data_IF_625337615892
#
_entry.id   IF_625337615892
#
_cell.length_a   1.000
_cell.length_b   1.000
_cell.length_c   1.000
_cell.angle_alpha   90.00
_cell.angle_beta   90.00
_cell.angle_gamma   90.00
#
_symmetry.space_group_name_H-M   'P 1'
#
loop_
_entity.id
_entity.type
_entity.pdbx_description
1 polymer ?
#
# COMPACT_ATOMS: atom_id res chain seq x y z
N UNK A 1 -6.05 -26.72 -6.97
CA UNK A 1 -5.18 -26.52 -7.89
C UNK A 1 -4.28 -25.41 -7.90
N UNK A 2 -2.68 -25.14 -8.09
CA UNK A 2 -1.97 -24.01 -8.01
C UNK A 2 -2.54 -22.85 -9.14
N UNK A 3 -2.90 -21.97 -8.63
CA UNK A 3 -3.13 -20.59 -8.79
C UNK A 3 -1.76 -20.09 -10.01
N UNK A 4 -2.43 -19.08 -11.57
CA UNK A 4 -1.36 -18.63 -11.82
C UNK A 4 -0.79 -17.53 -10.91
N UNK A 5 0.47 -18.12 -11.62
CA UNK A 5 1.97 -17.43 -10.39
C UNK A 5 1.51 -15.24 -10.79
N UNK A 6 1.39 -14.76 -10.24
CA UNK A 6 0.73 -13.27 -9.70
C UNK A 6 1.56 -12.78 -11.46
N UNK A 7 2.96 -12.41 -11.78
CA UNK A 7 3.54 -11.91 -12.65
C UNK A 7 2.95 -12.21 -13.69
N UNK A 8 1.77 -13.54 -14.06
CA UNK A 8 1.44 -14.16 -15.41
C UNK A 8 -0.02 -13.68 -15.35
N UNK A 9 -0.36 -13.16 -14.38
CA UNK A 9 -2.34 -12.90 -14.25
C UNK A 9 -2.28 -11.62 -15.24
N UNK A 10 -3.37 -12.04 -15.92
CA UNK A 10 -3.76 -11.04 -16.96
C UNK A 10 -4.14 -10.05 -16.38
N UNK A 11 -4.18 -8.19 -17.00
CA UNK A 11 -5.08 -7.16 -16.62
C UNK A 11 -6.68 -7.44 -17.06
N UNK A 12 -6.95 -6.68 -16.09
CA UNK A 12 -8.97 -6.82 -16.14
C UNK A 12 -9.50 -5.40 -16.51
N UNK A 13 -10.21 -4.84 -17.11
CA UNK A 13 -10.84 -3.70 -16.50
C UNK A 13 -12.37 -3.82 -16.46
N UNK A 14 -12.86 -2.55 -15.94
CA UNK A 14 -13.51 -2.06 -14.99
C UNK A 14 -14.17 -0.48 -15.24
N UNK A 15 -15.26 -0.90 -16.16
CA UNK A 15 -15.81 0.41 -16.36
C UNK A 15 -16.58 1.39 -15.33
N UNK A 16 -16.07 2.40 -14.41
CA UNK A 16 -17.07 2.98 -13.43
C UNK A 16 -16.87 4.48 -13.86
N UNK A 17 -18.27 5.27 -13.16
CA UNK A 17 -18.13 6.36 -12.96
C UNK A 17 -17.32 7.44 -14.14
N UNK A 18 -17.36 6.51 -15.47
CA UNK A 18 -17.53 7.20 -16.68
C UNK A 18 -15.63 7.28 -17.03
N UNK A 19 -14.82 6.26 -16.05
CA UNK A 19 -13.46 5.78 -16.67
C UNK A 19 -13.33 4.19 -16.11
N UNK A 20 -12.45 4.11 -16.81
CA UNK A 20 -11.82 2.77 -16.50
C UNK A 20 -10.52 1.75 -15.86
N UNK A 21 -10.63 1.60 -15.14
CA UNK A 21 -9.92 0.86 -13.48
C UNK A 21 -9.30 -0.36 -14.34
N UNK A 22 -7.85 -0.19 -14.50
CA UNK A 22 -7.25 -1.75 -14.35
C UNK A 22 -6.92 -2.63 -13.12
N UNK A 23 -6.95 -3.53 -13.04
CA UNK A 23 -6.93 -4.57 -11.71
C UNK A 23 -6.60 -5.90 -12.28
N UNK A 24 -6.05 -6.58 -11.30
CA UNK A 24 -5.77 -7.69 -11.60
C UNK A 24 -6.54 -8.95 -10.51
N UNK A 25 -6.50 -10.32 -10.51
CA UNK A 25 -7.11 -11.05 -9.27
C UNK A 25 -6.15 -12.55 -9.37
N UNK A 26 -5.51 -12.30 -8.41
CA UNK A 26 -4.56 -13.51 -8.19
C UNK A 26 -5.11 -14.59 -6.73
N UNK A 27 -5.17 -15.83 -6.95
CA UNK A 27 -5.56 -16.91 -6.28
C UNK A 27 -7.82 -16.98 -6.54
N UNK A 28 -7.64 -17.82 -5.43
CA UNK A 28 -9.34 -17.72 -5.16
C UNK A 28 -9.51 -17.64 -3.75
N UNK A 29 -10.92 -17.33 -3.16
CA UNK A 29 -10.76 -17.38 -1.52
C UNK A 29 -11.53 -16.14 -1.21
N UNK A 30 -10.95 -15.79 0.23
CA UNK A 30 -11.64 -14.33 0.50
C UNK A 30 -11.11 -13.05 -0.06
N UNK A 31 -12.19 -12.27 -0.20
CA UNK A 31 -11.54 -10.95 -0.80
C UNK A 31 -10.60 -10.48 -0.11
N UNK A 32 -9.53 -10.00 -0.70
CA UNK A 32 -8.09 -9.32 -0.27
C UNK A 32 -8.13 -7.73 -1.66
N UNK A 33 -8.51 -6.70 -1.25
CA UNK A 33 -7.88 -5.93 -1.98
C UNK A 33 -7.03 -5.05 -1.43
N UNK A 34 -5.69 -4.80 -2.30
CA UNK A 34 -4.41 -3.74 -1.84
C UNK A 34 -4.37 -2.25 -2.41
N UNK A 35 -4.69 -1.49 -1.94
CA UNK A 35 -4.13 0.09 -1.99
C UNK A 35 -2.37 0.32 -2.65
N UNK A 36 -2.12 0.37 -3.25
CA UNK A 36 -0.89 0.44 -3.50
C UNK A 36 -0.30 2.04 -3.47
N UNK A 37 0.65 2.54 -3.19
CA UNK A 37 1.53 3.87 -2.31
C UNK A 37 2.08 4.66 -3.73
N UNK A 38 2.33 5.35 -3.01
CA UNK A 38 3.03 7.17 -3.89
C UNK A 38 3.56 6.47 -5.05
N UNK A 39 3.75 6.85 -6.34
CA UNK A 39 4.49 6.46 -7.22
C UNK A 39 4.23 5.08 -7.65
N UNK A 40 3.01 4.21 -7.08
CA UNK A 40 3.40 2.88 -7.31
C UNK A 40 2.27 2.72 -8.43
N UNK A 41 2.28 1.22 -9.21
CA UNK A 41 0.99 0.61 -9.80
C UNK A 41 0.84 -0.81 -9.14
N UNK A 42 0.07 -1.63 -10.26
CA UNK A 42 -0.11 -3.19 -9.82
C UNK A 42 1.09 -3.63 -10.12
N UNK A 43 2.06 -3.06 -11.14
CA UNK A 43 3.62 -3.87 -10.86
C UNK A 43 4.64 -3.42 -9.63
N UNK A 44 4.20 -2.72 -8.89
CA UNK A 44 4.78 -2.20 -7.57
C UNK A 44 4.84 -3.19 -6.45
N UNK A 45 3.69 -4.13 -6.35
CA UNK A 45 3.90 -5.64 -5.41
C UNK A 45 5.00 -6.96 -5.98
N UNK A 46 5.93 -7.04 -5.05
CA UNK A 46 6.37 -8.23 -5.56
C UNK A 46 5.49 -9.54 -5.96
N UNK A 47 5.66 -9.76 -6.49
CA UNK A 47 4.69 -11.27 -7.24
C UNK A 47 5.09 -12.63 -5.71
N UNK A 48 5.89 -12.73 -5.80
CA UNK A 48 5.91 -13.86 -4.29
C UNK A 48 5.16 -13.00 -3.34
N UNK A 49 5.04 -12.08 -2.39
CA UNK A 49 4.30 -11.58 -1.70
C UNK A 49 2.67 -11.95 -1.69
N UNK A 50 1.97 -11.56 -3.28
CA UNK A 50 0.91 -11.30 -3.67
C UNK A 50 0.78 -12.95 -3.94
N UNK A 51 1.43 -14.15 -4.53
CA UNK A 51 1.72 -15.40 -4.45
C UNK A 51 0.87 -16.12 -2.99
N UNK A 52 2.43 -15.99 -2.26
CA UNK A 52 1.96 -16.22 -1.04
C UNK A 52 0.30 -16.08 -0.34
N UNK A 53 0.09 -14.85 -0.41
CA UNK A 53 -1.20 -14.02 0.20
C UNK A 53 -2.39 -15.20 -0.36
N UNK A 54 -2.40 -15.70 -1.86
CA UNK A 54 -2.90 -16.24 -2.40
C UNK A 54 -2.93 -17.93 -1.99
N UNK A 55 -2.03 -18.42 -1.71
CA UNK A 55 -1.60 -19.82 -1.10
C UNK A 55 -2.19 -19.66 0.26
N UNK A 56 -2.65 -18.70 1.14
CA UNK A 56 -3.31 -18.45 2.03
C UNK A 56 -4.72 -18.24 2.07
N UNK A 57 -5.14 -18.91 0.78
CA UNK A 57 -6.63 -18.42 0.29
C UNK A 57 -7.61 -17.36 0.40
N UNK A 58 -6.87 -16.74 -0.14
CA UNK A 58 -7.16 -15.35 -0.15
C UNK A 58 -7.00 -15.18 -1.86
N UNK A 59 -8.21 -14.08 -1.82
CA UNK A 59 -7.93 -13.78 -4.26
C UNK A 59 -8.02 -12.01 -3.62
N UNK A 60 -6.36 -12.32 -3.94
CA UNK A 60 -6.00 -10.80 -3.71
C UNK A 60 -6.49 -10.15 -5.15
N UNK A 61 -6.77 -8.86 -4.89
CA UNK A 61 -6.68 -7.99 -5.81
C UNK A 61 -6.06 -6.94 -6.03
N UNK A 62 -5.51 -6.28 -7.02
CA UNK A 62 -4.56 -5.54 -6.88
C UNK A 62 -5.06 -4.53 -8.23
N UNK A 63 -5.03 -2.94 -8.28
CA UNK A 63 -5.34 -1.79 -8.90
C UNK A 63 -4.82 -0.94 -9.27
N UNK A 64 -5.15 -0.02 -10.44
CA UNK A 64 -4.16 1.43 -10.64
C UNK A 64 -5.29 2.32 -10.38
N UNK A 65 -4.75 3.34 -9.69
CA UNK A 65 -6.04 4.10 -9.53
C UNK A 65 -6.20 5.41 -10.73
N UNK A 66 -7.27 6.15 -11.14
CA UNK A 66 -7.03 6.71 -11.89
C UNK A 66 -6.22 7.73 -12.54
N UNK A 67 -6.16 7.47 -13.78
CA UNK A 67 -4.99 8.03 -14.47
C UNK A 67 -3.70 7.75 -13.97
N UNK A 68 -3.31 6.27 -13.49
CA UNK A 68 -1.84 6.12 -13.44
C UNK A 68 -2.33 4.64 -13.67
N UNK A 69 -0.92 4.10 -13.81
CA UNK A 69 -0.54 3.08 -14.69
C UNK A 69 -1.92 2.65 -15.88
N UNK A 70 -2.36 1.31 -15.57
CA UNK A 70 -3.27 1.05 -17.10
C UNK A 70 -4.88 2.09 -17.14
N UNK A 71 -5.31 2.66 -15.76
CA UNK A 71 -6.28 3.11 -15.52
C UNK A 71 -6.38 4.13 -16.32
N UNK A 72 -7.82 4.73 -16.89
CA UNK A 72 -8.42 5.93 -17.44
C UNK A 72 -8.62 6.74 -16.07
N UNK A 73 -8.80 8.62 -16.42
CA UNK A 73 -9.10 9.49 -16.04
C UNK A 73 -8.39 10.69 -15.37
N UNK A 74 -8.42 11.55 -14.67
CA UNK A 74 -7.49 12.17 -14.07
C UNK A 74 -6.44 11.70 -12.96
N UNK A 75 -5.51 11.78 -12.78
CA UNK A 75 -4.59 11.26 -11.96
C UNK A 75 -4.32 12.14 -10.81
N UNK A 76 -4.41 11.27 -9.66
CA UNK A 76 -4.48 12.71 -8.25
C UNK A 76 -4.06 11.63 -7.12
N UNK A 77 -3.02 12.27 -6.32
CA UNK A 77 -2.62 11.72 -5.00
C UNK A 77 -3.50 12.11 -3.54
N UNK A 78 -4.46 13.17 -4.13
CA UNK A 78 -5.48 13.72 -3.30
C UNK A 78 -5.96 12.18 -2.40
N UNK A 79 -5.76 11.74 -1.04
CA UNK A 79 -6.36 10.52 -0.28
C UNK A 79 -7.64 10.37 -0.86
N UNK A 80 -8.52 11.53 -0.59
CA UNK A 80 -10.26 11.01 -0.92
C UNK A 80 -10.41 10.89 -2.24
N UNK A 81 -9.82 10.97 -3.22
CA UNK A 81 -9.75 10.96 -4.37
C UNK A 81 -9.44 9.41 -4.50
N UNK A 82 -8.27 8.55 -4.38
CA UNK A 82 -8.01 7.38 -4.19
C UNK A 82 -8.69 6.97 -3.53
N UNK A 83 -9.39 6.74 -2.10
CA UNK A 83 -10.13 6.43 -1.05
C UNK A 83 -11.61 6.09 -2.31
N UNK A 84 -11.99 7.27 -3.12
CA UNK A 84 -12.75 7.10 -3.84
C UNK A 84 -12.57 6.17 -5.38
N UNK A 85 -11.81 6.01 -5.32
CA UNK A 85 -11.16 4.94 -6.78
C UNK A 85 -11.45 3.82 -6.10
N UNK A 86 -11.27 3.10 -4.73
CA UNK A 86 -10.79 1.97 -4.50
C UNK A 86 -12.73 1.50 -3.66
N UNK A 87 -13.64 2.65 -3.79
CA UNK A 87 -15.14 2.07 -3.57
C UNK A 87 -15.44 2.00 -4.71
N UNK A 88 -14.70 2.58 -6.04
CA UNK A 88 -16.10 2.56 -6.81
C UNK A 88 -15.54 1.11 -7.29
N UNK A 89 -14.23 1.02 -7.02
CA UNK A 89 -13.59 -0.47 -7.69
C UNK A 89 -14.40 -1.96 -6.63
N UNK A 90 -14.56 -1.54 -5.80
CA UNK A 90 -15.18 -2.96 -4.70
C UNK A 90 -16.47 -2.95 -4.83
N UNK A 91 -17.29 -1.57 -5.84
CA UNK A 91 -18.95 -1.66 -6.07
C UNK A 91 -18.86 -2.36 -7.08
N UNK A 92 -17.85 -1.95 -8.42
CA UNK A 92 -18.13 -2.58 -9.91
C UNK A 92 -17.45 -4.20 -9.54
N UNK A 93 -16.74 -4.52 -9.10
CA UNK A 93 -16.87 -5.87 -8.45
C UNK A 93 -17.50 -6.62 -7.62
N UNK A 94 -18.56 -5.93 -6.72
CA UNK A 94 -19.37 -6.48 -6.25
C UNK A 94 -18.50 -7.51 -4.54
N UNK A 95 -17.70 -6.66 -4.22
CA UNK A 95 -16.95 -7.35 -3.32
C UNK A 95 -17.49 -6.35 -1.97
N UNK A 96 -17.39 -7.61 -1.14
CA UNK A 96 -18.16 -7.80 0.46
C UNK A 96 -17.58 -8.62 1.35
N UNK A 97 -17.41 -7.64 2.33
CA UNK A 97 -16.49 -8.17 4.19
C UNK A 97 -15.26 -8.69 3.73
N UNK A 98 -14.87 -7.49 2.69
CA UNK A 98 -13.37 -8.10 2.43
C UNK A 98 -12.19 -7.62 3.49
N UNK A 99 -11.20 -8.07 3.15
CA UNK A 99 -9.68 -7.70 4.11
C UNK A 99 -8.98 -6.15 2.66
N UNK A 100 -9.03 -5.66 3.61
CA UNK A 100 -9.28 -3.94 3.10
C UNK A 100 -7.07 -3.36 3.09
N UNK A 101 -6.53 -3.90 2.34
CA UNK A 101 -5.00 -3.74 2.64
C UNK A 101 -4.59 -2.28 2.07
N UNK A 102 -3.61 -1.84 2.46
CA UNK A 102 -2.94 -0.31 1.83
C UNK A 102 -1.35 -0.36 2.28
N UNK A 103 -0.78 0.07 1.31
CA UNK A 103 0.74 0.00 1.69
C UNK A 103 0.87 1.86 1.22
N UNK A 104 1.66 2.80 2.43
CA UNK A 104 1.86 4.25 1.99
C UNK A 104 0.71 4.99 2.19
N UNK A 105 0.74 5.73 0.94
CA UNK A 105 -0.65 6.60 0.64
C UNK A 105 -1.88 5.53 0.57
N UNK A 106 -1.69 4.69 0.41
CA UNK A 106 -2.47 3.35 0.27
C UNK A 106 -3.29 3.19 1.25
N UNK A 107 -2.05 2.65 1.82
CA UNK A 107 -2.94 2.88 3.44
C UNK A 107 -3.59 3.97 4.14
N UNK A 108 -3.65 5.27 3.76
CA UNK A 108 -4.22 6.60 4.19
C UNK A 108 -5.75 5.75 3.28
N UNK A 109 -5.75 6.02 1.76
CA UNK A 109 -6.66 5.71 1.19
C UNK A 109 -7.52 4.47 1.95
N UNK A 110 -6.85 3.64 2.03
CA UNK A 110 -8.10 2.54 2.66
C UNK A 110 -8.34 2.70 4.06
N UNK A 111 -8.00 3.77 4.98
CA UNK A 111 -8.32 4.34 5.76
C UNK A 111 -9.13 5.40 5.88
N UNK A 112 -9.41 5.67 4.94
CA UNK A 112 -10.46 6.68 4.55
C UNK A 112 -12.01 5.84 4.28
N UNK A 113 -11.26 5.19 3.35
CA UNK A 113 -12.61 4.24 3.40
C UNK A 113 -13.46 3.28 4.00
N UNK A 114 -12.17 2.72 5.02
CA UNK A 114 -13.03 2.44 6.40
C UNK A 114 -13.77 3.64 7.27
N UNK A 115 -13.53 4.79 6.70
CA UNK A 115 -14.23 5.74 7.70
C UNK A 115 -15.68 6.12 7.12
N UNK A 116 -15.13 5.64 5.63
CA UNK A 116 -16.91 6.08 4.75
C UNK A 116 -17.80 5.22 4.57
N UNK A 117 -16.89 3.89 4.71
CA UNK A 117 -17.76 2.11 5.22
C UNK A 117 -17.44 1.11 5.50
N UNK A 118 -17.27 1.58 6.62
CA UNK A 118 -16.93 0.13 7.60
C UNK A 118 -17.52 -1.02 7.57
N UNK A 119 -18.81 -1.27 6.98
CA UNK A 119 -19.65 -2.59 6.83
C UNK A 119 -19.43 -3.03 5.80
N UNK A 120 -18.49 -2.71 4.83
CA UNK A 120 -17.72 -3.34 3.71
C UNK A 120 -16.77 -4.57 4.24
N UNK A 121 -15.95 -3.78 4.98
CA UNK A 121 -14.65 -4.61 5.97
C UNK A 121 -15.08 -5.51 7.02
N UNK A 122 -13.76 -6.63 6.52
CA UNK A 122 -13.90 -7.68 7.66
C UNK A 122 -12.76 -7.78 8.03
N UNK A 123 -11.40 -7.19 7.66
CA UNK A 123 -10.20 -6.72 8.60
C UNK A 123 -9.53 -5.12 7.58
N UNK A 124 -8.62 -4.40 8.66
CA UNK A 124 -7.52 -3.67 7.98
C UNK A 124 -6.57 -3.69 8.13
N UNK A 125 -5.57 -3.49 7.19
CA UNK A 125 -4.12 -4.25 6.89
C UNK A 125 -3.17 -3.02 6.28
N UNK A 126 -2.40 -2.99 7.22
CA UNK A 126 -1.68 -1.35 6.30
C UNK A 126 -0.27 -1.40 6.75
N UNK A 127 0.35 -1.28 5.68
CA UNK A 127 1.78 -1.32 5.69
C UNK A 127 2.61 -0.23 5.62
N UNK A 128 3.78 0.13 6.53
CA UNK A 128 4.14 1.50 6.10
C UNK A 128 3.59 2.52 5.61
N UNK A 129 2.53 2.74 6.69
CA UNK A 129 1.63 3.89 6.34
C UNK A 129 1.48 4.78 8.01
N UNK A 130 1.17 6.08 7.95
CA UNK A 130 0.88 6.94 8.91
C UNK A 130 -0.48 6.65 9.56
N UNK A 131 -0.53 6.79 10.77
CA UNK A 131 -1.52 6.90 11.37
C UNK A 131 -2.15 8.54 11.06
N UNK A 132 -3.80 8.50 11.93
CA UNK A 132 -4.61 10.40 11.91
C UNK A 132 -4.05 10.15 13.32
N UNK A 133 -4.18 12.05 12.94
CA UNK A 133 -3.64 12.70 13.95
C UNK A 133 -2.17 12.86 14.04
N UNK A 134 -1.89 14.01 15.25
CA UNK A 134 -0.25 13.98 15.41
C UNK A 134 0.37 13.24 15.57
N UNK A 135 2.03 13.57 14.82
CA UNK A 135 2.91 12.79 15.18
C UNK A 135 3.95 12.70 16.01
N UNK A 136 4.10 11.69 16.68
CA UNK A 136 5.11 12.01 17.47
C UNK A 136 7.05 11.89 16.82
N UNK A 137 6.57 10.87 15.62
CA UNK A 137 8.03 11.39 15.13
C UNK A 137 7.32 11.35 13.69
N UNK A 138 8.50 12.66 13.03
CA UNK A 138 7.89 13.02 11.28
C UNK A 138 9.09 11.98 10.67
N UNK A 139 8.32 11.89 9.12
CA UNK A 139 9.16 11.39 7.87
C UNK A 139 10.72 12.02 7.93
N UNK A 140 11.51 11.68 7.43
CA UNK A 140 12.78 12.20 7.37
C UNK A 140 12.64 12.98 5.91
N UNK A 141 13.34 14.35 5.66
CA UNK A 141 13.94 14.76 4.77
C UNK A 141 13.93 13.99 2.75
N UNK A 142 14.34 12.68 3.39
CA UNK A 142 15.38 12.11 2.24
C UNK A 142 14.22 12.01 1.51
N UNK A 143 13.16 11.31 2.12
CA UNK A 143 12.26 10.64 1.33
C UNK A 143 11.55 11.20 0.23
N UNK A 144 11.62 12.95 0.40
CA UNK A 144 11.28 14.20 -0.50
C UNK A 144 12.58 14.48 -1.35
N UNK A 145 13.50 13.91 -0.90
CA UNK A 145 14.47 14.28 -2.08
C UNK A 145 14.39 13.62 -3.04
N UNK A 146 14.24 11.93 -2.51
CA UNK A 146 14.00 10.89 -3.14
C UNK A 146 12.77 10.57 -4.08
N UNK A 147 11.60 11.23 -3.77
CA UNK A 147 10.42 11.23 -4.29
C UNK A 147 10.29 12.31 -5.70
N UNK A 148 11.17 13.05 -5.64
CA UNK A 148 11.03 13.77 -6.64
C UNK A 148 12.11 13.33 -7.83
N UNK A 149 12.61 12.65 -7.84
CA UNK A 149 13.76 11.88 -9.07
C UNK A 149 13.34 11.22 -9.70
N UNK A 150 14.12 10.75 -10.39
CA UNK A 150 13.95 9.21 -11.07
C UNK A 150 15.20 8.25 -10.41
N UNK A 151 14.55 7.18 -9.75
CA UNK A 151 15.30 6.69 -8.41
C UNK A 151 15.94 5.41 -9.15
N UNK A 152 17.38 5.24 -8.97
CA UNK A 152 17.90 4.03 -9.30
C UNK A 152 17.97 3.06 -8.15
N UNK A 153 18.51 1.82 -8.35
CA UNK A 153 18.75 0.95 -7.58
C UNK A 153 18.84 1.05 -5.68
N UNK A 154 20.21 2.01 -5.65
CA UNK A 154 20.19 2.41 -4.40
C UNK A 154 19.22 3.35 -3.85
N UNK A 155 18.40 3.93 -4.89
CA UNK A 155 17.23 4.87 -4.19
C UNK A 155 16.08 3.94 -3.57
N UNK A 156 15.59 2.54 -4.27
CA UNK A 156 15.07 1.83 -4.32
C UNK A 156 15.44 1.44 -2.59
N UNK A 157 16.63 1.19 -2.73
CA UNK A 157 16.94 0.60 -1.15
C UNK A 157 17.00 1.21 -0.31
N UNK A 158 17.36 2.61 0.11
CA UNK A 158 16.77 3.54 0.50
C UNK A 158 15.22 3.84 1.14
N UNK A 159 14.73 3.61 0.24
CA UNK A 159 12.96 4.20 -0.17
C UNK A 159 12.67 2.97 1.19
N UNK A 160 12.79 1.80 0.76
CA UNK A 160 12.01 0.81 1.35
C UNK A 160 12.54 -0.56 2.04
N UNK A 161 14.19 -0.31 1.73
CA UNK A 161 14.95 -1.27 2.94
C UNK A 161 15.73 -0.45 3.86
N UNK A 162 16.45 -1.57 4.67
CA UNK A 162 17.79 -1.01 5.62
C UNK A 162 18.81 -1.09 4.69
N UNK A 163 19.64 0.65 4.68
CA UNK A 163 20.81 0.11 3.50
C UNK A 163 21.98 -0.07 4.26
N UNK A 164 22.02 -0.39 5.30
CA UNK A 164 23.01 -0.46 6.62
C UNK A 164 23.38 -2.26 6.29
N UNK A 165 21.73 -2.88 6.97
CA UNK A 165 21.92 -4.09 6.49
C UNK A 165 22.35 -5.19 5.30
N UNK A 166 23.58 -5.71 5.61
CA UNK A 166 23.65 -7.05 4.33
C UNK A 166 22.13 -7.49 3.60
N UNK A 167 21.71 -8.45 4.74
CA UNK A 167 20.60 -9.04 4.78
C UNK A 167 19.05 -8.30 3.97
N UNK A 168 19.33 -6.97 3.97
CA UNK A 168 18.08 -5.98 3.48
C UNK A 168 18.51 -5.78 2.62
N UNK A 169 19.64 -5.14 1.75
CA UNK A 169 20.24 -5.36 0.89
C UNK A 169 20.35 -6.23 -0.14
N UNK A 170 20.44 -7.80 0.69
CA UNK A 170 20.05 -8.65 -0.46
C UNK A 170 18.36 -8.92 -1.06
N UNK A 171 18.09 -8.65 0.55
CA UNK A 171 16.52 -9.13 0.02
C UNK A 171 15.78 -7.96 -0.68
N UNK A 172 16.54 -6.68 -0.92
CA UNK A 172 16.06 -5.63 -1.80
C UNK A 172 16.31 -6.43 -3.48
N UNK A 173 17.47 -6.82 -3.93
CA UNK A 173 17.97 -7.33 -5.20
C UNK A 173 16.92 -8.35 -5.59
N UNK A 174 16.85 -9.59 -4.53
CA UNK A 174 15.91 -10.34 -4.88
C UNK A 174 14.60 -9.84 -5.19
N UNK A 175 14.12 -8.81 -4.17
CA UNK A 175 12.38 -8.16 -4.67
C UNK A 175 12.82 -7.47 -6.23
N UNK A 176 13.40 -6.94 -6.30
CA UNK A 176 13.32 -6.24 -7.86
C UNK A 176 13.72 -7.15 -8.33
N UNK A 177 14.64 -8.41 -8.71
CA UNK A 177 14.13 -8.83 -9.77
C UNK A 177 12.78 -9.62 -10.06
N UNK A 178 12.59 -9.86 -8.57
CA UNK A 178 11.05 -10.66 -8.62
C UNK A 178 9.57 -10.02 -9.67
N UNK A 179 10.03 -8.83 -8.94
CA UNK A 179 9.29 -7.34 -9.38
C UNK A 179 9.41 -7.31 -10.94
N UNK A 180 10.69 -7.45 -11.78
CA UNK A 180 10.86 -6.96 -12.91
C UNK A 180 10.31 -8.34 -14.04
N UNK A 181 10.32 -9.67 -13.23
CA UNK A 181 9.46 -10.77 -13.91
C UNK A 181 8.66 -10.53 -14.82
N UNK A 182 7.55 -10.02 -14.54
CA UNK A 182 6.34 -9.18 -15.39
C UNK A 182 6.93 -8.54 -16.85
N UNK A 183 6.77 -9.36 -17.57
CA UNK A 183 7.12 -8.41 -19.25
C UNK A 183 6.03 -8.48 -20.18
N UNK A 184 4.78 -8.68 -19.88
CA UNK A 184 3.60 -8.78 -20.28
C UNK A 184 2.76 -7.65 -19.94
N UNK A 185 1.90 -6.77 -20.51
CA UNK A 185 0.84 -6.24 -19.75
C UNK A 185 1.47 -5.04 -18.58
N UNK A 186 2.14 -4.55 -18.72
CA UNK A 186 2.81 -3.79 -17.87
C UNK A 186 2.33 -2.49 -17.22
N UNK A 187 2.48 -2.01 -16.31
CA UNK A 187 2.06 -0.62 -16.69
C UNK A 187 2.73 0.58 -16.51
N UNK A 188 2.97 1.07 -17.25
CA UNK A 188 3.04 2.61 -17.68
C UNK A 188 4.28 3.13 -15.96
N UNK A 189 4.95 3.19 -16.09
CA UNK A 189 5.42 4.01 -14.72
C UNK A 189 5.25 5.39 -14.60
N UNK A 190 4.57 5.92 -13.32
CA UNK A 190 4.42 7.24 -12.77
C UNK A 190 5.29 7.84 -13.09
N UNK A 191 5.31 9.23 -14.08
CA UNK A 191 5.94 10.08 -14.00
C UNK A 191 6.37 10.77 -12.83
N UNK A 192 7.98 10.67 -12.15
CA UNK A 192 8.40 11.46 -11.40
C UNK A 192 7.97 13.05 -11.43
N UNK A 193 8.31 13.84 -12.33
CA UNK A 193 7.68 15.50 -12.34
C UNK A 193 6.74 15.40 -12.04
N UNK A 194 5.52 14.81 -12.26
CA UNK A 194 4.13 14.81 -12.21
C UNK A 194 3.74 14.40 -10.97
N UNK A 195 4.38 13.48 -9.96
CA UNK A 195 4.22 12.78 -8.58
C UNK A 195 4.85 13.82 -7.94
N UNK A 196 6.28 14.47 -8.34
CA UNK A 196 6.66 15.06 -7.39
C UNK A 196 6.54 16.39 -7.23
N UNK A 197 5.35 17.22 -8.14
CA UNK A 197 4.34 18.13 -8.00
C UNK A 197 3.15 17.85 -6.50
N UNK A 198 2.97 16.43 -6.85
CA UNK A 198 2.09 16.27 -5.69
C UNK A 198 2.19 16.57 -3.96
N UNK A 199 3.37 16.42 -3.99
CA UNK A 199 4.78 16.58 -2.36
C UNK A 199 4.50 17.85 -2.18
N UNK A 200 3.80 18.25 -0.93
CA UNK A 200 4.22 19.25 -0.37
C UNK A 200 5.52 19.75 -0.34
N UNK A 201 6.13 20.37 0.28
CA UNK A 201 7.52 21.06 0.62
C UNK A 201 8.34 20.77 1.56
N UNK A 202 6.92 19.46 2.32
CA UNK A 202 8.12 18.43 3.49
C UNK A 202 7.06 17.98 4.28
N UNK A 203 7.67 17.14 5.73
CA UNK A 203 6.92 16.50 6.35
C UNK A 203 5.71 17.50 6.93
N UNK A 204 4.86 16.81 7.23
CA UNK A 204 3.70 17.72 7.74
C UNK A 204 3.20 16.61 9.12
N UNK A 205 2.38 17.42 10.31
CA UNK A 205 2.12 16.99 11.38
C UNK A 205 1.36 18.09 11.44
N UNK A 206 -0.14 17.09 11.78
CA UNK A 206 -0.28 16.15 10.81
C UNK A 206 -0.27 15.47 9.53
N UNK A 207 0.10 14.39 8.86
CA UNK A 207 0.03 13.85 7.24
C UNK A 207 -1.58 13.44 7.64
N UNK A 208 -2.01 12.79 8.49
CA UNK A 208 -3.34 12.89 7.90
C UNK A 208 -4.19 13.72 9.31
N UNK A 209 -5.14 14.92 8.12
CA UNK A 209 -5.43 15.84 9.50
C UNK A 209 -6.79 15.32 9.51
N UNK A 210 -7.39 14.24 9.74
CA UNK A 210 -8.97 13.36 10.07
C UNK A 210 -9.08 13.26 11.27
N UNK A 211 -9.63 14.09 12.52
CA UNK A 211 -9.92 13.74 13.60
C UNK A 211 -11.00 12.71 13.78
N UNK A 212 -12.19 12.70 12.59
CA UNK A 212 -13.82 11.47 12.48
C UNK A 212 -12.81 10.32 12.27
N UNK A 213 -11.49 10.36 12.27
CA UNK A 213 -10.79 8.70 11.38
C UNK A 213 -9.90 8.06 13.07
N UNK A 214 -9.76 9.29 13.81
CA UNK A 214 -8.93 8.36 14.91
C UNK A 214 -10.18 7.99 15.62
N UNK A 215 -11.20 8.84 16.01
CA UNK A 215 -12.66 8.43 16.99
C UNK A 215 -13.19 7.09 16.43
N UNK A 216 -13.34 6.61 14.82
CA UNK A 216 -13.64 5.56 14.50
C UNK A 216 -13.07 4.60 14.80
N UNK A 217 -11.15 4.22 14.78
CA UNK A 217 -10.37 3.65 14.93
C UNK A 217 -10.47 3.37 16.67
N UNK A 218 -10.96 4.27 17.20
CA UNK A 218 -10.82 4.06 18.63
C UNK A 218 -12.12 3.38 18.70
N UNK A 219 -13.09 3.21 18.51
CA UNK A 219 -13.97 2.53 18.49
C UNK A 219 -15.09 1.60 17.62
N UNK A 220 -14.03 1.16 16.85
CA UNK A 220 -14.12 -0.12 16.28
C UNK A 220 -13.99 -1.71 16.88
N UNK A 221 -14.72 -2.62 16.36
CA UNK A 221 -14.77 -3.72 16.49
C UNK A 221 -13.48 -4.57 15.35
N UNK A 222 -13.64 -3.37 14.04
CA UNK A 222 -12.88 -4.50 12.77
C UNK A 222 -11.68 -4.35 13.36
N UNK A 223 -10.73 -5.36 13.29
CA UNK A 223 -9.04 -5.86 13.07
C UNK A 223 -8.50 -5.19 12.28
N UNK A 224 -7.43 -4.27 12.88
CA UNK A 224 -6.54 -3.60 12.11
C UNK A 224 -4.91 -4.27 12.88
N UNK A 225 -3.83 -4.57 11.66
CA UNK A 225 -3.29 -5.48 11.60
C UNK A 225 -2.30 -3.77 10.96
N UNK A 226 -1.13 -2.85 11.76
CA UNK A 226 -0.04 -2.26 10.99
C UNK A 226 1.13 -3.20 11.21
N UNK A 227 1.60 -2.92 9.71
CA UNK A 227 2.91 -4.04 9.22
C UNK A 227 4.15 -2.50 8.94
N UNK A 228 4.82 -2.79 9.73
CA UNK A 228 5.94 -1.34 9.26
C UNK A 228 7.48 -2.03 10.14
N UNK A 229 8.36 -1.38 9.11
CA UNK A 229 9.54 -1.96 9.08
C UNK A 229 10.41 -0.69 10.37
N UNK A 230 11.10 -1.22 10.80
CA UNK A 230 11.99 -0.62 12.19
C UNK A 230 12.54 1.13 11.82
N UNK A 231 13.20 0.95 10.52
CA UNK A 231 14.37 1.94 9.48
C UNK A 231 12.99 2.65 8.44
N UNK A 232 11.62 2.95 8.87
CA UNK A 232 10.83 3.62 8.18
C UNK A 232 11.08 5.04 7.99
N UNK A 233 11.72 5.45 6.97
CA UNK A 233 12.11 6.63 6.53
C UNK A 233 10.99 7.94 6.19
N UNK A 234 9.79 7.13 6.16
CA UNK A 234 8.70 8.09 5.60
C UNK A 234 7.53 7.82 6.62
N UNK A 235 7.06 6.74 7.07
CA UNK A 235 6.30 7.08 8.37
C UNK A 235 6.66 5.91 9.36
N UNK A 236 7.39 6.74 9.95
CA UNK A 236 8.18 5.43 11.23
C UNK A 236 7.16 5.05 11.92
N UNK A 237 7.64 4.02 12.84
CA UNK A 237 6.35 2.60 13.50
C UNK A 237 6.12 3.48 14.88
N UNK A 238 6.93 4.30 15.56
CA UNK A 238 6.72 5.01 16.73
C UNK A 238 5.29 5.61 16.25
N UNK A 239 4.73 5.99 15.37
CA UNK A 239 3.35 6.72 15.28
C UNK A 239 2.26 6.05 15.92
N UNK A 240 2.40 4.62 15.67
CA UNK A 240 1.33 3.80 15.52
C UNK A 240 1.93 3.16 16.96
N UNK A 241 2.58 3.22 17.26
CA UNK A 241 3.13 2.31 18.93
C UNK A 241 2.74 3.23 20.02
N UNK A 242 2.52 4.68 19.57
CA UNK A 242 1.92 5.71 20.02
C UNK A 242 0.37 5.90 20.67
N UNK A 243 -0.17 4.80 19.34
CA UNK A 243 -1.77 4.61 19.97
C UNK A 243 -1.96 2.98 20.07
N UNK A 244 -0.55 2.52 20.70
CA UNK A 244 -1.07 1.11 21.60
C UNK A 244 -1.78 1.16 22.65
N UNK A 245 -2.96 0.37 22.67
CA UNK A 245 -3.73 0.34 23.83
C UNK A 245 -4.62 1.99 23.82
N UNK A 246 -4.45 2.74 22.80
CA UNK A 246 -5.69 3.62 22.86
C UNK A 246 -7.13 3.11 21.79
N UNK A 247 -6.12 2.03 20.29
CA UNK A 247 -7.01 1.43 19.81
C UNK A 247 -6.99 0.16 20.05
N UNK A 248 -8.55 -0.39 20.26
CA UNK A 248 -9.05 -1.40 20.93
C UNK A 248 -8.62 -2.70 20.09
N UNK A 249 -8.43 -2.61 18.64
CA UNK A 249 -8.78 -3.82 17.73
C UNK A 249 -6.96 -3.57 17.08
N UNK A 250 -6.14 -2.56 17.31
CA UNK A 250 -5.21 -2.61 16.84
C UNK A 250 -3.86 -3.34 16.92
N UNK A 251 -3.35 -4.26 16.20
CA UNK A 251 -2.10 -5.59 16.18
C UNK A 251 -1.10 -4.45 15.47
N UNK A 252 -0.02 -4.29 16.37
CA UNK A 252 1.36 -4.14 15.62
C UNK A 252 2.30 -4.91 15.34
N UNK A 253 2.83 -5.38 13.98
CA UNK A 253 3.91 -5.78 13.77
C UNK A 253 5.22 -4.79 13.00
N UNK A 254 6.52 -4.86 13.81
CA UNK A 254 7.51 -4.12 13.25
C UNK A 254 8.32 -4.91 12.92
N UNK A 255 8.96 -4.88 11.92
CA UNK A 255 10.10 -6.39 11.30
C UNK A 255 11.37 -5.38 11.43
N UNK A 256 12.38 -6.32 11.89
CA UNK A 256 13.85 -5.67 12.20
C UNK A 256 14.37 -5.06 10.67
N UNK A 257 15.25 -4.41 11.12
CA UNK A 257 15.95 -3.96 9.61
C UNK A 257 15.89 -3.92 8.67
N UNK A 258 14.39 -3.33 8.32
CA UNK A 258 13.23 -2.79 6.92
C UNK A 258 13.18 -1.65 7.06
N UNK A 259 12.99 -0.84 6.04
CA UNK A 259 12.41 0.15 5.55
C UNK A 259 11.00 -0.11 5.50
N UNK A 260 10.32 1.42 4.48
CA UNK A 260 9.28 1.39 4.28
C UNK A 260 8.61 0.53 3.42
N UNK A 261 9.15 -0.78 2.80
CA UNK A 261 8.25 -2.12 2.24
C UNK A 261 8.22 -3.12 2.88
N UNK A 262 8.48 -3.12 3.93
CA UNK A 262 8.66 -4.71 5.26
C UNK A 262 8.06 -6.02 4.33
N UNK A 263 6.67 -6.09 3.76
CA UNK A 263 6.11 -7.03 2.70
C UNK A 263 7.28 -7.38 1.68
N UNK A 264 8.05 -6.15 1.48
CA UNK A 264 9.07 -6.71 0.16
C UNK A 264 10.26 -7.70 0.45
N UNK A 265 10.56 -6.85 1.64
CA UNK A 265 11.86 -7.71 2.74
C UNK A 265 11.51 -9.02 3.24
N UNK A 266 10.43 -9.43 3.29
CA UNK A 266 9.60 -10.51 4.20
C UNK A 266 8.03 -10.75 3.40
N UNK A 267 8.74 -11.58 2.67
CA UNK A 267 7.44 -11.61 1.40
C UNK A 267 6.30 -13.15 2.17
N UNK A 268 7.15 -14.04 3.19
CA UNK A 268 7.12 -14.70 3.38
C UNK A 268 6.24 -14.94 4.51
N UNK A 269 5.10 -15.77 5.14
CA UNK A 269 4.82 -15.47 6.72
C UNK A 269 5.21 -16.56 6.96
N UNK A 270 6.46 -15.80 8.23
CA UNK A 270 7.26 -16.64 9.41
C UNK A 270 8.51 -17.09 8.67
N UNK A 271 8.75 -15.95 8.24
CA UNK A 271 10.38 -16.32 7.88
C UNK A 271 11.02 -15.27 8.57
#
# INVERSE_FOLDING_TARGET
MPHQPAHQVSNQFVEVSGRRLAYRVIGEGWPLLLCVRFRGTMDSWDPLFLDTLAEQGFQVHVFDYSGLGLSTGEPSYDPARLARDTLDLIGALGLQRLVLGGWSLGGIAAQLVFLQAPQLLSHLLLFGTTPPGELVRMGEPLFYELARRENDFEDFVHLFFEPLSQESRAAAAQSAERIATRTQGQCPPVPHEWAGQQLGDGPRNPVLPVPPLLDALKRTGIPVLHIGGSHDIVFPVENWHALSGALPTLQLLTLPSSGHGPHLQYPLPGT
#
